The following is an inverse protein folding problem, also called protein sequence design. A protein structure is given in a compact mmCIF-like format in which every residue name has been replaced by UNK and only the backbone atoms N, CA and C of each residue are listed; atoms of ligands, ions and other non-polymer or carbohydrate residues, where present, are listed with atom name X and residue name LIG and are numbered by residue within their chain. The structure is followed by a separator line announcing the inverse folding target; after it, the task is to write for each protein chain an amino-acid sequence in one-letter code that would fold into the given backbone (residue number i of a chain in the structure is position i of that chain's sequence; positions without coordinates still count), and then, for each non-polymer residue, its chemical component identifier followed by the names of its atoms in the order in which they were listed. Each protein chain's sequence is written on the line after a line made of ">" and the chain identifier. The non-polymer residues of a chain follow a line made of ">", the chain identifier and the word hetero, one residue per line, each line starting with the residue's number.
data_IF_744789120255
#
_entry.id   IF_744789120255
#
_cell.length_a   1.000
_cell.length_b   1.000
_cell.length_c   1.000
_cell.angle_alpha   90.00
_cell.angle_beta   90.00
_cell.angle_gamma   90.00
#
_symmetry.space_group_name_H-M   'P 1'
#
loop_
_entity.id
_entity.type
_entity.pdbx_description
1 polymer ?
#
# COMPACT_ATOMS: atom_id res chain seq x y z
N UNK A 1 -3.76 -13.53 -9.46
CA UNK A 1 -4.55 -13.18 -8.34
C UNK A 1 -5.00 -11.76 -8.00
N UNK A 2 -5.94 -11.79 -7.53
CA UNK A 2 -6.36 -10.11 -7.02
C UNK A 2 -5.63 -10.01 -5.60
N UNK A 3 -4.77 -10.29 -5.09
CA UNK A 3 -4.42 -10.49 -3.25
C UNK A 3 -2.89 -9.64 -2.99
N UNK A 4 -2.44 -9.14 -4.07
CA UNK A 4 -1.59 -8.44 -3.89
C UNK A 4 -1.52 -7.38 -2.70
N UNK A 5 -1.07 -6.96 -1.70
CA UNK A 5 -1.03 -6.74 -0.53
C UNK A 5 0.30 -5.77 0.24
N UNK A 6 0.02 -4.82 0.56
CA UNK A 6 1.44 -4.48 1.98
C UNK A 6 0.92 -4.77 3.22
N UNK A 7 2.08 -5.36 3.75
CA UNK A 7 2.43 -5.34 4.92
C UNK A 7 3.09 -4.62 5.75
N UNK A 8 3.37 -4.75 6.89
CA UNK A 8 4.11 -3.37 7.80
C UNK A 8 5.00 -4.31 8.66
N UNK A 9 6.09 -3.36 8.70
CA UNK A 9 6.94 -3.95 9.85
C UNK A 9 7.20 -2.75 10.97
N UNK A 10 7.06 -2.80 12.03
CA UNK A 10 7.70 -1.21 12.89
C UNK A 10 8.64 -1.87 13.83
N UNK A 11 9.71 -0.73 14.01
CA UNK A 11 10.65 -0.74 14.48
C UNK A 11 10.40 0.63 15.94
N UNK A 12 11.18 0.50 17.03
CA UNK A 12 11.46 1.87 17.55
C UNK A 12 12.62 2.93 17.08
N UNK A 13 12.49 4.20 16.86
CA UNK A 13 13.12 5.21 16.17
C UNK A 13 14.40 4.14 17.07
N UNK A 14 14.71 4.14 18.41
CA UNK A 14 15.64 4.28 19.09
C UNK A 14 16.68 2.77 19.25
N UNK A 15 16.14 1.93 18.27
CA UNK A 15 16.47 0.58 18.19
C UNK A 15 17.52 0.04 17.16
N UNK A 16 17.84 -0.95 17.70
CA UNK A 16 19.00 -1.47 16.82
C UNK A 16 18.52 -2.18 14.98
N UNK A 17 18.25 -1.21 14.19
CA UNK A 17 17.45 -1.56 12.72
C UNK A 17 18.10 -2.86 12.07
N UNK A 18 19.28 -3.29 12.43
CA UNK A 18 20.30 -4.16 12.04
C UNK A 18 20.00 -5.71 13.07
N UNK A 19 19.16 -5.81 14.21
CA UNK A 19 18.95 -6.53 14.75
C UNK A 19 17.38 -7.33 14.15
N UNK A 20 17.06 -7.98 13.87
CA UNK A 20 15.66 -8.85 13.22
C UNK A 20 14.61 -8.96 14.80
N UNK A 21 14.83 -8.84 15.73
CA UNK A 21 14.30 -9.06 16.44
C UNK A 21 13.44 -7.64 17.47
N UNK A 22 14.36 -6.48 16.69
CA UNK A 22 14.16 -4.98 16.84
C UNK A 22 12.56 -4.80 15.68
N UNK A 23 12.21 -5.76 15.06
CA UNK A 23 10.92 -5.47 14.06
C UNK A 23 10.46 -6.11 14.52
N UNK A 24 9.07 -5.58 14.60
CA UNK A 24 7.32 -6.50 14.91
C UNK A 24 6.81 -6.36 13.57
N UNK A 25 6.23 -7.88 13.23
CA UNK A 25 5.21 -7.70 11.99
C UNK A 25 4.02 -7.47 12.06
N UNK A 26 3.26 -6.88 11.50
CA UNK A 26 1.62 -6.57 11.94
C UNK A 26 1.36 -8.21 10.88
N UNK A 27 0.21 -8.90 11.95
CA UNK A 27 -0.01 -9.81 11.81
C UNK A 27 -1.03 -10.14 10.57
N UNK A 28 -1.65 -9.21 9.59
CA UNK A 28 -2.41 -9.13 8.40
C UNK A 28 -1.79 -8.17 7.72
N UNK A 29 -2.20 -8.07 6.53
CA UNK A 29 -2.06 -6.81 5.70
C UNK A 29 -2.73 -5.25 5.90
N UNK A 30 -2.00 -4.50 5.93
CA UNK A 30 -2.54 -2.89 6.16
C UNK A 30 -3.19 -2.56 5.38
N UNK A 31 -2.47 -2.88 4.20
CA UNK A 31 -3.79 -2.07 2.97
C UNK A 31 -3.86 -3.41 1.94
N UNK A 32 -5.20 -3.26 1.39
CA UNK A 32 -5.29 -5.06 1.22
C UNK A 32 -6.68 -4.27 -0.68
N UNK A 33 -6.94 -5.07 -1.26
CA UNK A 33 -8.09 -5.52 -2.72
C UNK A 33 -9.35 -4.40 -1.69
N UNK A 34 -10.44 -3.12 -2.44
CA UNK A 34 -11.05 -3.36 -2.26
C UNK A 34 -12.53 -3.30 -3.58
N UNK A 35 -13.11 -4.41 -3.34
CA UNK A 35 -13.86 -4.31 -4.25
C UNK A 35 -14.88 -3.48 -4.64
N UNK A 36 -15.56 -2.92 -3.33
CA UNK A 36 -16.64 -1.45 -4.03
C UNK A 36 -15.57 -0.46 -4.39
N UNK A 37 -14.55 -0.15 -4.15
CA UNK A 37 -13.63 0.80 -5.12
C UNK A 37 -13.07 0.80 -6.17
N UNK A 38 -13.42 -0.42 -6.88
CA UNK A 38 -12.69 -1.12 -7.52
C UNK A 38 -11.18 -1.20 -7.50
N UNK A 39 -10.27 -1.72 -6.72
CA UNK A 39 -9.11 -1.44 -6.30
C UNK A 39 -8.67 -3.32 -5.88
N UNK A 40 -7.85 -3.35 -7.12
CA UNK A 40 -7.65 -4.98 -6.45
C UNK A 40 -6.16 -5.01 -7.00
N UNK A 41 -5.22 -5.51 -6.19
CA UNK A 41 -3.75 -6.24 -5.96
C UNK A 41 -2.94 -4.70 -5.75
N UNK A 42 -3.73 -3.82 -4.61
CA UNK A 42 -2.52 -2.41 -4.46
C UNK A 42 -1.29 -3.04 -3.93
N UNK A 43 0.06 -2.26 -4.27
CA UNK A 43 0.99 -2.70 -3.93
C UNK A 43 2.47 -1.92 -4.06
N UNK A 44 3.36 -2.09 -4.03
CA UNK A 44 4.77 -1.38 -4.56
C UNK A 44 4.42 0.39 -4.12
N UNK A 45 4.45 0.05 -2.79
CA UNK A 45 4.02 1.91 -3.16
C UNK A 45 5.31 2.57 -2.34
N UNK A 46 5.04 3.73 -2.63
CA UNK A 46 5.61 4.68 -1.62
C UNK A 46 5.41 5.72 -0.81
N UNK A 47 6.06 6.80 -0.08
CA UNK A 47 5.22 7.80 0.48
C UNK A 47 5.57 9.25 -0.26
N UNK A 48 5.14 9.93 -0.26
CA UNK A 48 5.57 11.35 -0.41
C UNK A 48 4.83 12.62 0.56
N UNK A 49 5.51 13.71 0.82
CA UNK A 49 4.26 14.86 1.02
C UNK A 49 3.53 15.72 -0.10
N UNK A 50 1.89 16.18 0.62
CA UNK A 50 1.63 16.96 0.06
C UNK A 50 2.64 18.47 -0.10
N UNK A 51 2.39 19.61 -1.39
CA UNK A 51 2.96 20.21 -1.89
C UNK A 51 3.61 21.60 -0.91
N UNK A 52 2.43 21.40 0.25
CA UNK A 52 2.76 22.43 1.44
C UNK A 52 3.16 21.31 2.54
N UNK A 53 3.65 20.34 3.25
CA UNK A 53 4.30 19.57 3.64
C UNK A 53 3.02 19.18 5.12
N UNK A 54 1.77 19.25 4.92
CA UNK A 54 0.75 19.24 5.80
C UNK A 54 0.37 17.83 5.88
N UNK A 55 0.71 17.11 4.80
CA UNK A 55 0.15 15.97 4.70
C UNK A 55 0.90 14.70 4.34
N UNK A 56 0.74 13.38 4.97
CA UNK A 56 1.80 12.26 3.93
C UNK A 56 0.90 11.77 3.25
N UNK A 57 1.27 11.12 2.21
CA UNK A 57 0.46 10.40 1.08
C UNK A 57 1.08 9.28 1.18
N UNK A 58 0.42 8.05 0.44
CA UNK A 58 0.77 6.73 0.16
C UNK A 58 0.84 6.72 -1.10
N UNK A 59 1.68 6.53 -2.17
CA UNK A 59 1.69 6.52 -3.52
C UNK A 59 1.74 4.73 -4.12
N UNK A 60 0.55 3.88 -4.74
CA UNK A 60 0.95 3.02 -5.28
C UNK A 60 0.26 2.66 -6.67
N UNK A 61 0.14 1.26 -6.87
CA UNK A 61 -0.30 0.63 -8.27
C UNK A 61 -0.74 0.01 -7.60
N UNK A 62 -2.37 -0.29 -8.81
CA UNK A 62 -3.35 -1.08 -8.43
C UNK A 62 -4.36 -1.36 -9.99
N UNK A 63 -5.02 -2.89 -9.88
CA UNK A 63 -5.87 -2.71 -11.28
C UNK A 63 -7.04 -2.61 -10.90
N UNK A 64 -7.75 -1.48 -11.66
CA UNK A 64 -9.02 -1.37 -11.87
C UNK A 64 -10.66 -2.24 -12.11
N UNK A 65 -9.87 -3.46 -12.17
CA UNK A 65 -10.72 -4.69 -12.65
C UNK A 65 -9.93 -5.67 -11.79
N UNK A 66 -11.16 -6.78 -11.86
CA UNK A 66 -10.92 -8.45 -10.88
C UNK A 66 -10.14 -9.19 -12.35
N UNK A 67 -8.86 -10.13 -12.01
CA UNK A 67 -8.86 -11.22 -13.16
C UNK A 67 -9.68 -11.89 -13.17
N UNK A 68 -10.60 -12.07 -12.52
CA UNK A 68 -12.08 -12.94 -12.79
C UNK A 68 -12.68 -12.28 -14.23
N UNK A 69 -12.87 -11.06 -14.22
CA UNK A 69 -13.43 -10.41 -14.96
C UNK A 69 -13.00 -10.56 -16.49
N UNK A 70 -11.71 -11.47 -16.72
CA UNK A 70 -11.41 -11.46 -17.98
C UNK A 70 -10.06 -10.12 -18.47
N UNK A 71 -10.40 -10.15 -19.99
CA UNK A 71 -9.15 -9.37 -20.53
C UNK A 71 -9.49 -8.14 -21.01
N UNK A 72 -9.23 -7.00 -20.34
CA UNK A 72 -9.87 -5.62 -20.48
C UNK A 72 -8.89 -4.64 -21.28
N UNK A 73 -8.16 -5.45 -21.75
CA UNK A 73 -7.17 -5.08 -23.02
C UNK A 73 -6.13 -4.39 -21.76
N UNK A 74 -6.09 -2.63 -22.20
CA UNK A 74 -5.60 -1.52 -21.43
C UNK A 74 -6.30 -1.12 -19.92
N UNK A 75 -7.08 -1.68 -19.76
CA UNK A 75 -8.12 -1.79 -18.71
C UNK A 75 -7.18 -2.65 -17.37
N UNK A 76 -6.72 -3.34 -17.88
CA UNK A 76 -5.76 -4.96 -16.97
C UNK A 76 -4.31 -4.14 -16.80
N UNK A 77 -4.16 -2.83 -16.78
CA UNK A 77 -2.43 -1.87 -17.08
C UNK A 77 -2.66 -1.81 -15.29
N UNK A 78 -1.56 -2.01 -14.33
CA UNK A 78 -1.36 -1.47 -13.19
C UNK A 78 -1.87 0.46 -13.23
N UNK A 79 -2.41 0.95 -12.45
CA UNK A 79 -2.21 2.58 -12.82
C UNK A 79 -1.62 3.05 -11.47
N UNK A 80 -1.00 3.97 -11.41
CA UNK A 80 -0.53 4.75 -10.13
C UNK A 80 -1.91 5.54 -9.40
N UNK A 81 -1.83 5.20 -8.29
CA UNK A 81 -3.17 5.79 -7.35
C UNK A 81 -2.11 6.51 -6.04
N UNK A 82 -2.69 7.99 -5.57
CA UNK A 82 -2.14 8.27 -4.46
C UNK A 82 -3.32 8.55 -4.01
N UNK A 83 -2.92 8.38 -2.07
CA UNK A 83 -4.41 8.73 -1.46
C UNK A 83 -3.46 9.56 -0.26
N UNK A 84 -4.05 10.47 0.72
CA UNK A 84 -3.73 10.51 1.88
C UNK A 84 -3.43 9.90 2.96
N UNK A 85 -2.63 10.00 3.37
CA UNK A 85 -2.71 8.20 3.99
C UNK A 85 -2.68 8.93 5.74
N UNK A 86 -4.01 8.47 6.29
CA UNK A 86 -3.83 8.33 7.84
C UNK A 86 -3.05 7.43 9.14
N UNK A 87 -1.98 8.26 9.07
CA UNK A 87 -1.70 7.14 10.51
C UNK A 87 -1.57 8.00 11.62
N UNK A 88 -1.28 7.89 12.62
CA UNK A 88 -0.89 8.85 13.92
C UNK A 88 0.83 8.96 13.38
N UNK A 89 1.00 10.48 13.41
CA UNK A 89 2.26 10.55 13.52
C UNK A 89 3.13 9.61 14.07
N UNK A 90 3.95 8.86 13.26
CA UNK A 90 4.97 8.45 14.07
C UNK A 90 6.04 8.91 15.27
#
# INVERSE_FOLDING_TARGET
>A
SDDYCLGMLTACETANLLDPDSWAKHPGPVFSKSVKNRVFSPGHNSFTQSPDGTEDWIVYHAFSFSEAEGDHGLGRLRNPRAQKSIGNKM
#
